data_IF_026495273183
#
_entry.id   IF_026495273183
#
_cell.length_a   1.000
_cell.length_b   1.000
_cell.length_c   1.000
_cell.angle_alpha   90.00
_cell.angle_beta   90.00
_cell.angle_gamma   90.00
#
_symmetry.space_group_name_H-M   'P 1'
#
loop_
_entity.id
_entity.type
_entity.pdbx_description
1 polymer ?
#
# COMPACT_ATOMS: atom_id res chain seq x y z
N UNK A 1 -66.81 1.78 21.29
CA UNK A 1 -65.86 1.88 22.28
C UNK A 1 -65.61 0.39 22.97
N UNK A 2 -64.45 -0.48 22.20
CA UNK A 2 -63.76 -1.66 22.93
C UNK A 2 -62.25 -1.61 22.85
N UNK A 3 -61.27 -2.11 23.73
CA UNK A 3 -60.13 -2.05 23.88
C UNK A 3 -59.74 -3.27 23.34
N UNK A 4 -58.30 -2.70 23.07
CA UNK A 4 -56.94 -3.41 23.18
C UNK A 4 -56.78 -5.20 22.55
N UNK A 5 -55.92 -5.30 21.78
CA UNK A 5 -54.97 -6.61 22.46
C UNK A 5 -53.56 -6.35 21.25
N UNK A 6 -52.11 -6.15 22.34
CA UNK A 6 -51.14 -6.55 21.73
C UNK A 6 -50.71 -7.61 21.50
N UNK A 7 -50.07 -7.67 20.14
CA UNK A 7 -49.09 -8.79 19.69
C UNK A 7 -47.97 -8.17 19.43
N UNK A 8 -46.75 -8.13 19.93
CA UNK A 8 -45.50 -8.12 19.34
C UNK A 8 -45.15 -9.50 18.14
N UNK A 9 -44.77 -9.71 17.28
CA UNK A 9 -43.83 -10.19 16.38
C UNK A 9 -42.73 -9.08 15.93
N UNK A 10 -41.44 -9.55 16.65
CA UNK A 10 -40.21 -9.57 16.33
C UNK A 10 -40.04 -10.28 15.37
N UNK A 11 -39.55 -9.90 13.56
CA UNK A 11 -38.82 -10.82 12.50
C UNK A 11 -38.03 -10.32 12.67
N UNK A 12 -36.81 -11.22 12.96
CA UNK A 12 -35.41 -10.68 12.97
C UNK A 12 -35.00 -10.13 11.09
N UNK A 13 -34.68 -9.23 10.78
CA UNK A 13 -33.16 -8.91 10.22
C UNK A 13 -32.29 -9.32 10.55
N UNK A 14 -31.64 -10.49 9.91
CA UNK A 14 -30.19 -10.79 9.70
C UNK A 14 -29.31 -10.03 9.10
N UNK A 15 -28.99 -9.11 9.96
CA UNK A 15 -27.77 -8.21 8.83
C UNK A 15 -26.22 -8.97 8.49
N UNK A 16 -26.61 -9.50 7.23
CA UNK A 16 -25.47 -10.29 6.41
C UNK A 16 -24.05 -9.12 6.53
N UNK A 17 -22.82 -9.76 7.35
CA UNK A 17 -21.34 -8.99 7.07
C UNK A 17 -21.48 -8.59 6.08
N UNK A 18 -21.37 -7.50 6.20
CA UNK A 18 -20.76 -6.41 5.19
C UNK A 18 -19.47 -7.10 3.95
N UNK A 19 -19.80 -7.66 2.96
CA UNK A 19 -19.24 -8.00 1.83
C UNK A 19 -18.42 -7.31 1.54
N UNK A 20 -16.88 -7.17 1.47
CA UNK A 20 -16.34 -6.52 1.07
C UNK A 20 -16.97 -6.14 -0.75
N UNK A 21 -16.76 -4.62 -1.01
CA UNK A 21 -17.71 -4.77 -2.40
C UNK A 21 -16.54 -5.11 -3.44
N UNK A 22 -16.79 -6.40 -4.55
CA UNK A 22 -15.76 -6.16 -5.71
C UNK A 22 -15.96 -4.86 -6.35
N UNK A 23 -14.87 -4.21 -6.68
CA UNK A 23 -14.41 -3.34 -7.41
C UNK A 23 -13.96 -3.28 -8.76
N UNK A 24 -15.08 -2.21 -10.01
CA UNK A 24 -14.87 -3.11 -11.34
C UNK A 24 -13.26 -2.19 -11.86
N UNK A 25 -12.88 -2.79 -12.66
CA UNK A 25 -11.14 -2.72 -13.37
C UNK A 25 -11.03 -1.13 -13.63
N UNK A 26 -10.89 -0.36 -12.75
CA UNK A 26 -9.50 0.45 -13.08
C UNK A 26 -8.60 0.63 -12.02
N UNK A 27 -7.03 0.10 -13.11
CA UNK A 27 -6.07 -0.79 -12.50
C UNK A 27 -5.62 0.16 -11.62
N UNK A 28 -5.75 -0.82 -10.07
CA UNK A 28 -5.35 -0.26 -8.95
C UNK A 28 -3.50 -0.89 -8.98
N UNK A 29 -2.95 -0.12 -8.06
CA UNK A 29 -1.50 -0.78 -7.69
C UNK A 29 -1.56 -2.21 -7.57
N UNK A 30 -0.93 -3.14 -7.94
CA UNK A 30 -0.67 -4.46 -7.67
C UNK A 30 0.77 -4.48 -7.50
N UNK A 31 1.35 -5.68 -6.78
CA UNK A 31 2.40 -6.33 -6.27
C UNK A 31 2.89 -7.46 -7.29
N UNK A 32 4.36 -7.38 -7.60
CA UNK A 32 4.94 -8.31 -8.32
C UNK A 32 5.96 -8.78 -7.66
N UNK A 33 6.15 -10.10 -7.46
CA UNK A 33 7.50 -10.35 -7.27
C UNK A 33 8.57 -9.88 -7.98
N UNK A 34 10.05 -10.00 -7.56
CA UNK A 34 10.97 -9.64 -8.74
C UNK A 34 11.34 -11.01 -9.09
N UNK A 35 11.30 -11.33 -10.27
CA UNK A 35 11.71 -13.02 -10.68
C UNK A 35 12.45 -12.40 -12.40
N UNK A 36 13.30 -10.94 -11.60
CA UNK A 36 14.17 -10.28 -12.73
C UNK A 36 13.76 -9.39 -13.64
N UNK A 37 12.45 -9.11 -13.92
CA UNK A 37 11.91 -7.51 -14.38
C UNK A 37 13.00 -6.09 -13.78
N UNK A 38 12.98 -6.77 -12.67
CA UNK A 38 13.81 -5.50 -11.90
C UNK A 38 14.88 -5.47 -11.28
N UNK A 39 15.74 -4.29 -10.65
CA UNK A 39 17.13 -4.52 -10.06
C UNK A 39 17.82 -5.43 -9.23
N UNK A 40 18.62 -6.16 -9.11
CA UNK A 40 18.87 -7.50 -8.11
C UNK A 40 18.34 -7.31 -6.95
N UNK A 41 18.22 -6.07 -6.38
CA UNK A 41 18.30 -5.32 -4.92
C UNK A 41 16.74 -5.48 -4.87
N UNK A 42 16.16 -5.38 -5.51
CA UNK A 42 14.39 -5.17 -5.11
C UNK A 42 14.14 -6.84 -5.04
N UNK A 43 12.83 -6.97 -4.28
CA UNK A 43 12.34 -8.61 -3.83
C UNK A 43 11.06 -8.50 -4.44
N UNK A 44 10.18 -7.08 -4.24
CA UNK A 44 8.97 -7.04 -4.66
C UNK A 44 8.54 -5.22 -5.86
N UNK A 45 8.34 -5.52 -6.89
CA UNK A 45 7.51 -4.29 -7.65
C UNK A 45 6.33 -3.61 -7.25
N UNK A 46 5.94 -2.70 -7.80
CA UNK A 46 4.82 -2.48 -7.69
C UNK A 46 4.89 -1.38 -9.05
N UNK A 47 4.01 -1.01 -9.28
CA UNK A 47 3.55 0.08 -10.68
C UNK A 47 1.92 0.94 -10.46
N UNK A 48 2.41 1.90 -10.49
CA UNK A 48 1.50 3.13 -10.28
C UNK A 48 1.32 3.89 -11.86
N UNK A 49 0.26 4.96 -11.75
CA UNK A 49 0.51 5.42 -13.42
C UNK A 49 1.50 6.49 -12.92
N UNK A 50 1.86 7.25 -11.65
CA UNK A 50 2.54 8.57 -11.41
C UNK A 50 4.17 7.90 -11.08
N UNK A 51 4.19 6.70 -10.51
CA UNK A 51 5.07 6.44 -9.65
C UNK A 51 5.61 4.84 -9.96
N UNK A 52 6.67 4.39 -9.55
CA UNK A 52 7.11 3.10 -9.68
C UNK A 52 7.57 2.58 -7.81
N UNK A 53 7.41 1.91 -7.20
CA UNK A 53 7.91 1.14 -6.09
C UNK A 53 8.37 -0.10 -5.95
N UNK A 54 9.79 -0.38 -5.33
CA UNK A 54 10.71 -1.03 -5.10
C UNK A 54 10.80 -1.48 -3.58
N UNK A 55 10.61 -2.07 -3.53
CA UNK A 55 10.78 -2.94 -1.98
C UNK A 55 11.52 -3.91 -1.98
N UNK A 56 13.05 -3.34 -1.08
CA UNK A 56 14.11 -4.05 -0.91
C UNK A 56 14.41 -4.63 0.40
N UNK A 57 15.50 -5.19 0.50
CA UNK A 57 15.71 -5.86 2.25
C UNK A 57 16.07 -4.85 3.05
N UNK A 58 16.32 -3.48 2.74
CA UNK A 58 16.57 -2.39 3.75
C UNK A 58 16.05 -1.22 3.97
N UNK A 59 14.38 -1.61 2.77
CA UNK A 59 13.47 -0.41 2.78
C UNK A 59 12.47 -0.37 1.57
N UNK A 60 11.79 0.82 1.26
CA UNK A 60 11.16 1.31 0.09
C UNK A 60 12.10 2.16 -0.70
N UNK A 61 11.91 2.12 -1.99
CA UNK A 61 12.29 2.93 -2.77
C UNK A 61 11.31 3.48 -3.80
N UNK A 62 10.53 5.00 -4.45
CA UNK A 62 9.59 5.31 -4.77
C UNK A 62 10.57 6.11 -5.81
N UNK A 63 9.99 5.58 -7.58
CA UNK A 63 10.65 6.36 -8.57
C UNK A 63 9.56 6.79 -8.69
N UNK A 64 9.50 8.80 -8.87
CA UNK A 64 8.83 9.87 -8.77
C UNK A 64 9.42 10.42 -10.15
N UNK A 65 8.21 10.63 -11.11
CA UNK A 65 8.31 11.71 -11.79
C UNK A 65 8.01 13.31 -10.97
N UNK A 66 9.42 13.82 -11.86
CA UNK A 66 9.23 15.11 -11.81
C UNK A 66 8.75 15.83 -12.33
N UNK A 67 8.05 17.39 -11.83
CA UNK A 67 7.53 18.26 -12.34
C UNK A 67 7.77 19.15 -13.85
N UNK A 68 9.42 19.55 -13.29
CA UNK A 68 10.31 20.43 -14.00
C UNK A 68 10.88 20.03 -14.87
N UNK A 69 10.66 18.88 -15.54
CA UNK A 69 12.11 18.27 -16.55
C UNK A 69 11.19 17.12 -17.75
N UNK A 70 11.98 16.85 -18.68
CA UNK A 70 12.53 15.56 -19.36
C UNK A 70 12.09 14.47 -19.17
N UNK A 71 11.53 13.27 -19.30
CA UNK A 71 11.43 12.37 -18.13
C UNK A 71 12.37 11.81 -17.17
N UNK A 72 12.90 12.56 -16.13
CA UNK A 72 13.36 12.07 -14.94
C UNK A 72 12.71 11.63 -14.07
N UNK A 73 13.54 10.93 -12.92
CA UNK A 73 12.64 10.15 -11.76
C UNK A 73 13.56 10.74 -10.69
N UNK A 74 12.99 11.09 -9.72
CA UNK A 74 13.92 11.22 -8.64
C UNK A 74 13.78 10.23 -7.71
N UNK A 75 14.81 8.95 -7.12
CA UNK A 75 14.47 8.06 -6.53
C UNK A 75 14.36 8.74 -5.19
N UNK A 76 12.83 8.56 -4.16
CA UNK A 76 12.83 8.56 -2.61
C UNK A 76 12.89 7.22 -2.00
N UNK A 77 13.79 7.31 -0.69
CA UNK A 77 14.36 5.95 -0.38
C UNK A 77 13.29 6.23 1.15
N UNK A 78 12.78 5.35 1.50
CA UNK A 78 12.03 4.79 2.58
C UNK A 78 12.75 3.92 3.19
N UNK A 79 13.24 4.48 5.17
CA UNK A 79 14.10 3.23 5.82
C UNK A 79 13.70 3.18 7.12
N UNK A 80 13.51 2.22 7.94
CA UNK A 80 13.51 2.04 9.48
C UNK A 80 14.56 2.09 9.75
N UNK A 81 14.63 2.70 11.21
CA UNK A 81 15.55 3.27 11.51
C UNK A 81 16.19 2.63 12.92
N UNK A 82 16.95 1.34 13.00
CA UNK A 82 16.96 0.52 14.17
C UNK A 82 16.00 -0.65 13.54
N UNK A 83 15.19 -0.78 12.73
CA UNK A 83 14.96 -1.82 11.76
C UNK A 83 15.46 -2.82 11.81
N UNK A 84 14.69 -4.41 11.73
CA UNK A 84 15.48 -5.55 10.90
C UNK A 84 15.24 -5.07 9.58
N UNK A 85 16.21 -6.39 8.55
CA UNK A 85 15.79 -5.81 7.45
C UNK A 85 15.15 -6.92 7.06
N UNK A 86 14.51 -6.33 5.91
CA UNK A 86 13.15 -7.33 5.55
C UNK A 86 13.32 -8.47 4.56
N UNK A 87 13.66 -9.70 5.56
CA UNK A 87 14.72 -10.86 4.43
C UNK A 87 13.69 -11.65 4.25
N UNK A 88 12.32 -11.45 4.31
CA UNK A 88 10.97 -12.14 3.63
C UNK A 88 10.02 -11.86 3.31
N UNK A 89 10.04 -10.85 2.62
CA UNK A 89 8.95 -10.52 1.65
C UNK A 89 7.70 -11.17 1.35
N UNK A 90 6.71 -11.14 2.25
CA UNK A 90 5.40 -12.40 1.61
C UNK A 90 3.84 -11.50 0.85
N UNK A 91 3.97 -12.06 -0.44
CA UNK A 91 2.80 -11.56 -0.85
C UNK A 91 1.19 -11.99 -0.58
N UNK A 92 0.04 -11.42 -0.51
CA UNK A 92 -0.87 -11.97 -0.29
C UNK A 92 -2.18 -11.24 -0.74
N UNK A 93 -3.12 -12.07 -0.94
CA UNK A 93 -4.04 -11.80 -1.35
C UNK A 93 -3.91 -11.97 -2.61
N UNK A 94 -3.74 -12.86 -3.95
CA UNK A 94 -3.14 -13.12 -4.95
C UNK A 94 -4.56 -12.72 -5.85
N UNK A 95 -4.36 -12.06 -6.54
CA UNK A 95 -5.28 -11.07 -7.85
C UNK A 95 -6.10 -12.47 -8.53
N UNK A 96 -5.31 -13.03 -8.77
CA UNK A 96 -5.52 -14.59 -9.99
C UNK A 96 -5.24 -13.82 -11.44
N UNK A 97 -4.22 -12.44 -11.41
CA UNK A 97 -3.91 -11.84 -12.49
C UNK A 97 -2.22 -11.76 -13.17
N UNK A 98 -2.03 -11.92 -14.21
CA UNK A 98 -0.39 -12.36 -14.52
C UNK A 98 0.06 -11.05 -14.96
N UNK A 99 1.45 -10.51 -15.57
CA UNK A 99 2.11 -9.99 -16.28
C UNK A 99 2.99 -10.90 -16.85
N UNK A 100 3.13 -10.35 -18.08
CA UNK A 100 4.18 -10.79 -18.70
C UNK A 100 5.01 -9.34 -19.35
N UNK A 101 6.74 -10.05 -19.23
CA UNK A 101 7.74 -9.05 -19.61
C UNK A 101 8.06 -8.79 -20.84
N UNK A 102 8.32 -8.14 -21.68
CA UNK A 102 8.41 -8.80 -23.30
C UNK A 102 9.80 -8.12 -23.46
N UNK A 103 10.96 -7.97 -24.16
CA UNK A 103 12.20 -6.91 -25.00
C UNK A 103 12.07 -7.45 -26.30
N UNK A 104 10.83 -6.29 -26.87
CA UNK A 104 11.31 -5.99 -28.08
C UNK A 104 10.24 -7.50 -28.47
N UNK A 105 10.62 -8.85 -29.32
CA UNK A 105 9.32 -9.73 -29.55
C UNK A 105 9.37 -10.80 -28.49
N UNK A 106 10.99 -10.91 -28.38
CA UNK A 106 11.08 -11.75 -27.15
C UNK A 106 10.48 -11.60 -25.79
N UNK A 107 10.15 -12.61 -25.16
CA UNK A 107 9.54 -12.83 -23.81
C UNK A 107 10.70 -13.40 -22.73
N UNK A 108 10.78 -12.24 -22.23
CA UNK A 108 12.13 -12.54 -21.02
C UNK A 108 11.51 -12.96 -19.88
N UNK A 109 10.27 -12.45 -18.78
CA UNK A 109 9.68 -12.78 -17.94
C UNK A 109 8.35 -13.48 -17.99
N UNK A 110 7.89 -14.19 -17.65
CA UNK A 110 6.42 -14.45 -17.92
C UNK A 110 5.84 -14.76 -16.71
N UNK A 111 3.90 -14.60 -16.53
CA UNK A 111 3.06 -15.24 -15.74
C UNK A 111 3.85 -14.89 -14.15
N UNK A 112 4.01 -13.66 -14.53
CA UNK A 112 4.37 -12.74 -12.42
C UNK A 112 2.73 -12.73 -12.06
N UNK A 113 2.69 -13.37 -11.13
CA UNK A 113 1.09 -13.17 -10.11
C UNK A 113 1.29 -12.06 -9.76
N UNK A 114 0.53 -11.68 -9.69
CA UNK A 114 -0.46 -10.26 -8.76
C UNK A 114 -0.98 -10.64 -7.44
N UNK A 115 -0.53 -9.66 -6.41
CA UNK A 115 -0.83 -9.73 -5.19
C UNK A 115 -1.34 -8.45 -4.70
N UNK A 116 -2.51 -8.52 -4.19
CA UNK A 116 -2.92 -7.24 -3.53
C UNK A 116 -2.03 -6.15 -2.32
N UNK A 117 -1.45 -7.05 -1.50
CA UNK A 117 -0.49 -6.91 -0.14
C UNK A 117 0.76 -7.42 -0.48
N UNK A 118 1.54 -6.51 0.21
CA UNK A 118 2.78 -7.59 0.84
C UNK A 118 3.15 -7.26 2.00
N UNK A 119 3.54 -8.00 3.31
CA UNK A 119 3.99 -7.66 4.32
C UNK A 119 5.67 -7.97 4.78
N UNK A 120 6.35 -7.15 5.17
CA UNK A 120 7.27 -7.15 6.11
C UNK A 120 7.16 -7.60 7.47
N UNK A 121 6.92 -9.21 8.03
CA UNK A 121 7.23 -9.45 9.41
C UNK A 121 8.47 -8.86 10.02
N UNK A 122 8.32 -8.60 11.23
CA UNK A 122 8.99 -8.73 12.43
C UNK A 122 9.94 -7.11 12.15
N UNK A 123 9.63 -6.00 11.30
CA UNK A 123 10.45 -4.93 11.09
C UNK A 123 11.10 -4.35 12.48
N UNK A 124 10.36 -4.37 13.32
CA UNK A 124 10.74 -4.40 14.68
C UNK A 124 10.12 -5.53 15.78
N UNK A 125 10.35 -5.56 16.72
CA UNK A 125 9.92 -6.98 17.32
C UNK A 125 8.36 -6.60 17.64
N UNK A 126 7.73 -7.87 17.76
CA UNK A 126 6.42 -7.35 17.42
C UNK A 126 5.90 -6.02 16.55
N UNK A 127 6.11 -5.56 15.87
CA UNK A 127 5.81 -5.11 15.03
C UNK A 127 6.30 -5.39 13.25
N UNK A 128 4.89 -5.48 12.26
CA UNK A 128 4.71 -5.86 11.18
C UNK A 128 4.53 -4.65 9.90
N UNK A 129 4.80 -4.54 8.98
CA UNK A 129 4.76 -3.77 7.98
C UNK A 129 3.77 -4.29 6.61
N UNK A 130 2.78 -3.89 6.56
CA UNK A 130 1.74 -4.11 5.72
C UNK A 130 1.66 -3.31 4.06
N UNK A 131 2.40 -3.48 3.09
CA UNK A 131 1.89 -2.67 1.82
C UNK A 131 0.44 -3.24 1.35
N UNK A 132 -0.41 -2.01 0.59
CA UNK A 132 -1.58 -2.16 -0.17
C UNK A 132 -1.30 -1.25 -1.11
N UNK A 133 -2.74 -1.06 -2.18
CA UNK A 133 -3.50 -0.19 -2.71
C UNK A 133 -4.61 -0.16 -2.31
N UNK A 134 -4.43 1.30 -2.23
CA UNK A 134 -5.90 2.32 -2.07
C UNK A 134 -6.22 3.35 -2.94
N UNK A 135 -7.00 3.14 -3.91
CA UNK A 135 -7.41 4.13 -4.70
C UNK A 135 -6.38 4.19 -5.80
N UNK A 136 -5.93 3.01 -5.79
CA UNK A 136 -4.40 3.22 -7.35
C UNK A 136 -3.10 3.92 -6.70
N UNK A 137 -2.80 4.04 -5.20
CA UNK A 137 -2.05 4.95 -4.21
C UNK A 137 -1.41 4.04 -3.32
N UNK A 138 -0.46 3.49 -2.94
CA UNK A 138 0.17 2.82 -1.90
C UNK A 138 0.13 3.07 -0.87
N UNK A 139 -0.08 2.78 0.12
CA UNK A 139 -0.88 2.99 1.42
C UNK A 139 0.36 1.58 2.09
N UNK A 140 0.67 1.92 3.47
CA UNK A 140 1.52 1.00 4.42
C UNK A 140 0.88 0.97 5.76
N UNK A 141 0.81 -0.07 6.20
CA UNK A 141 0.04 0.24 7.89
C UNK A 141 1.21 -0.57 8.39
N UNK A 142 1.46 0.24 9.95
CA UNK A 142 2.42 -0.79 11.18
C UNK A 142 1.23 -1.40 11.73
N UNK A 143 1.09 -3.02 11.91
CA UNK A 143 0.21 -3.62 12.72
C UNK A 143 1.59 -3.89 14.10
N UNK A 144 1.25 -3.63 15.18
CA UNK A 144 1.73 -3.15 16.23
C UNK A 144 1.17 -4.19 17.59
N UNK A 145 1.62 -5.19 17.31
CA UNK A 145 1.29 -6.28 18.57
C UNK A 145 0.89 -5.75 20.11
N UNK A 146 -0.23 -6.36 20.43
CA UNK A 146 -0.12 -6.28 21.96
C UNK A 146 1.07 -6.30 22.68
N UNK A 147 1.48 -4.94 23.48
CA UNK A 147 2.54 -4.65 24.14
C UNK A 147 4.06 -4.54 23.59
N UNK A 148 3.94 -3.86 21.95
CA UNK A 148 5.03 -4.07 21.33
C UNK A 148 5.14 -2.49 21.57
N UNK A 149 6.46 -1.93 21.25
CA UNK A 149 6.47 -0.41 21.86
C UNK A 149 6.67 0.26 20.38
N UNK A 150 5.30 0.86 20.14
CA UNK A 150 5.61 2.12 18.58
C UNK A 150 5.94 3.13 18.71
N UNK A 151 6.80 3.69 19.94
CA UNK A 151 7.76 4.34 19.51
C UNK A 151 9.60 4.28 18.89
N UNK A 152 9.66 3.08 18.91
CA UNK A 152 10.80 2.48 18.02
C UNK A 152 10.68 3.09 16.73
N UNK A 153 9.16 2.92 16.41
CA UNK A 153 8.93 3.38 14.73
C UNK A 153 9.54 4.88 14.11
N UNK A 154 10.87 4.45 13.52
CA UNK A 154 11.60 5.86 12.90
C UNK A 154 11.15 5.20 11.27
N UNK A 155 11.27 6.73 10.74
CA UNK A 155 11.07 6.83 9.86
C UNK A 155 12.27 7.48 9.16
N UNK A 156 13.32 7.08 8.18
CA UNK A 156 14.32 7.68 7.29
C UNK A 156 13.92 8.50 6.08
N UNK A 157 14.40 9.09 5.87
CA UNK A 157 13.84 9.27 4.09
C UNK A 157 15.47 10.15 3.10
N UNK A 158 15.67 9.29 2.05
CA UNK A 158 16.65 9.74 1.16
C UNK A 158 16.19 9.92 0.23
N UNK A 159 16.84 11.10 -0.58
CA UNK A 159 17.00 11.95 -1.80
C UNK A 159 15.78 12.83 -2.35
N UNK A 160 15.56 13.23 -0.48
CA UNK A 160 14.50 14.71 -0.85
C UNK A 160 15.62 16.23 -0.30
N UNK A 161 15.06 16.73 -0.96
CA UNK A 161 15.83 18.04 -0.60
C UNK A 161 15.47 19.29 0.79
N UNK A 162 13.56 18.65 0.91
CA UNK A 162 13.24 19.40 2.03
C UNK A 162 11.98 18.30 2.60
N UNK A 163 12.07 17.82 4.18
CA UNK A 163 10.66 17.78 4.67
C UNK A 163 10.56 18.40 5.52
N UNK A 164 9.15 18.60 5.79
CA UNK A 164 8.36 19.42 6.81
C UNK A 164 6.79 18.75 7.08
N UNK A 165 6.28 19.01 7.97
CA UNK A 165 4.50 18.74 8.42
C UNK A 165 4.29 20.38 8.05
N UNK A 166 2.87 19.69 7.03
CA UNK A 166 1.76 20.99 6.91
C UNK A 166 0.76 20.99 8.10
N UNK A 167 1.06 22.47 8.86
CA UNK A 167 0.78 22.43 10.00
C UNK A 167 -1.28 22.73 10.15
N UNK A 168 -2.23 22.36 9.22
CA UNK A 168 -3.23 22.72 8.62
C UNK A 168 -3.57 21.29 8.06
N UNK A 169 -2.95 20.07 7.50
CA UNK A 169 -3.58 19.00 6.69
C UNK A 169 -2.45 17.72 7.94
N UNK A 170 -2.06 18.10 8.52
CA UNK A 170 -0.91 17.20 9.58
C UNK A 170 -0.22 16.48 8.65
N UNK A 171 -0.01 16.50 7.00
CA UNK A 171 1.07 15.73 6.08
C UNK A 171 2.34 16.09 6.38
N UNK A 172 2.86 14.57 6.70
CA UNK A 172 4.23 14.79 6.46
C UNK A 172 4.85 14.89 4.64
N UNK A 173 5.39 16.06 4.19
CA UNK A 173 5.74 16.56 3.16
C UNK A 173 6.79 16.47 2.60
N UNK A 174 7.19 15.98 1.77
CA UNK A 174 9.01 15.56 0.99
C UNK A 174 9.09 16.14 -0.34
N UNK A 175 9.59 17.38 -0.27
CA UNK A 175 10.46 17.49 -1.61
C UNK A 175 11.32 17.07 -2.11
N UNK A 176 11.22 16.80 -3.56
CA UNK A 176 12.11 16.42 -3.61
C UNK A 176 13.55 17.15 -4.42
N UNK A 177 14.74 16.75 -4.89
CA UNK A 177 15.09 17.41 -5.79
C UNK A 177 14.79 18.48 -6.96
N UNK A 178 14.47 17.83 -8.15
CA UNK A 178 13.06 18.07 -8.88
C UNK A 178 12.10 18.88 -8.55
N UNK A 179 11.27 19.30 -6.88
CA UNK A 179 10.32 19.80 -6.84
C UNK A 179 9.05 19.57 -6.89
N UNK A 180 9.34 17.98 -7.28
CA UNK A 180 7.81 17.05 -6.60
C UNK A 180 7.57 16.76 -5.98
N UNK A 181 6.90 16.96 -4.83
CA UNK A 181 6.28 16.61 -3.62
C UNK A 181 5.67 15.18 -3.42
N UNK A 182 5.72 14.48 -2.51
CA UNK A 182 5.48 13.21 -2.16
C UNK A 182 4.29 13.61 -0.67
N UNK A 183 3.65 13.57 -0.34
CA UNK A 183 2.59 13.47 0.57
C UNK A 183 2.14 12.07 1.50
N UNK A 184 2.85 12.38 2.95
CA UNK A 184 2.10 10.87 3.34
C UNK A 184 1.00 11.77 4.55
N UNK A 185 -0.11 11.63 4.39
CA UNK A 185 -1.49 11.57 5.15
C UNK A 185 -1.28 11.41 6.26
N UNK A 186 -1.85 12.19 6.80
CA UNK A 186 -1.71 12.20 8.84
C UNK A 186 -2.30 10.99 9.03
N UNK A 187 -1.56 10.10 9.90
CA UNK A 187 -1.54 8.75 9.76
C UNK A 187 -3.13 8.68 11.19
N UNK A 188 -3.88 7.64 10.70
CA UNK A 188 -5.06 7.39 11.05
C UNK A 188 -4.48 6.10 12.08
N UNK A 189 -4.71 6.37 13.06
CA UNK A 189 -4.42 5.21 14.00
C UNK A 189 -5.59 4.58 15.40
N UNK A 190 -6.11 3.36 15.50
CA UNK A 190 -6.35 2.92 16.10
C UNK A 190 -6.29 1.89 16.81
N UNK A 191 -7.29 1.62 17.61
CA UNK A 191 -7.09 -0.28 18.30
C UNK A 191 -8.29 -0.47 17.66
N UNK A 192 -8.60 -2.18 17.60
CA UNK A 192 -9.50 -2.86 17.39
C UNK A 192 -9.68 -3.47 19.11
N UNK A 193 -10.60 -2.77 19.36
CA UNK A 193 -11.25 -3.80 20.46
C UNK A 193 -12.52 -4.26 20.47
N UNK A 194 -12.47 -5.69 19.91
CA UNK A 194 -13.83 -6.41 19.64
C UNK A 194 -14.27 -6.13 18.49
N UNK A 195 -15.29 -5.76 17.87
CA UNK A 195 -15.99 -5.20 17.11
C UNK A 195 -15.60 -4.02 16.56
N UNK A 196 -15.26 -3.39 17.75
CA UNK A 196 -15.30 -1.67 17.59
C UNK A 196 -13.88 -1.25 17.43
N UNK A 197 -13.80 -0.32 16.31
CA UNK A 197 -12.31 0.41 16.13
C UNK A 197 -12.58 1.94 17.24
N UNK A 198 -11.44 1.70 17.99
CA UNK A 198 -11.37 2.88 19.31
C UNK A 198 -10.23 3.57 18.05
N UNK A 199 -10.44 5.28 17.68
CA UNK A 199 -9.16 5.65 17.42
C UNK A 199 -8.45 6.26 18.68
N UNK A 200 -7.29 7.01 18.12
CA UNK A 200 -6.03 7.07 19.07
C UNK A 200 -5.80 8.08 18.54
N UNK A 201 -5.62 9.60 19.07
CA UNK A 201 -5.16 10.77 18.10
C UNK A 201 -3.50 10.56 18.04
N UNK A 202 -3.25 10.88 16.62
CA UNK A 202 -1.68 10.66 16.26
C UNK A 202 -1.39 11.44 15.34
N UNK A 203 -0.05 11.62 14.81
CA UNK A 203 0.20 12.61 14.08
C UNK A 203 1.91 12.23 13.58
N UNK A 204 2.66 12.91 13.15
CA UNK A 204 4.05 12.76 12.89
C UNK A 204 4.72 14.19 13.33
N UNK A 205 5.94 13.47 13.73
CA UNK A 205 6.76 14.43 14.67
C UNK A 205 8.01 14.29 13.74
N UNK A 206 8.92 16.12 13.57
CA UNK A 206 10.19 15.72 12.29
C UNK A 206 11.36 15.49 13.54
N UNK A 207 12.23 14.66 12.92
CA UNK A 207 13.54 14.39 13.68
C UNK A 207 14.68 15.03 13.41
N UNK A 208 16.00 15.22 13.47
CA UNK A 208 17.17 15.37 12.88
C UNK A 208 17.48 14.44 11.83
N UNK A 209 17.95 14.60 10.85
CA UNK A 209 18.37 14.25 9.93
C UNK A 209 17.63 13.74 8.74
N UNK A 210 16.64 13.91 8.42
CA UNK A 210 15.71 13.58 7.34
C UNK A 210 14.68 12.65 7.95
N UNK A 211 14.67 12.46 9.24
CA UNK A 211 13.60 11.27 9.76
C UNK A 211 12.52 12.24 10.44
N UNK A 212 11.51 10.95 10.54
CA UNK A 212 9.98 11.80 11.14
C UNK A 212 9.85 9.98 12.21
N UNK A 213 9.11 10.74 13.36
CA UNK A 213 8.50 9.52 13.76
C UNK A 213 7.16 10.03 14.07
N UNK A 214 6.30 8.91 14.68
CA UNK A 214 4.98 8.92 14.76
C UNK A 214 4.69 9.96 16.56
N UNK A 215 3.57 10.80 16.61
CA UNK A 215 3.31 10.97 17.74
C UNK A 215 2.02 10.32 18.03
N UNK A 216 1.73 9.82 19.38
CA UNK A 216 0.36 9.21 20.26
C UNK A 216 0.47 9.35 21.39
N UNK A 217 -1.42 9.96 20.94
CA UNK A 217 -2.15 10.12 22.60
C UNK A 217 -1.93 8.48 23.35
N UNK A 218 -2.66 8.78 24.52
CA UNK A 218 -2.16 7.27 25.06
C UNK A 218 -3.51 6.24 24.40
N UNK A 219 -3.01 5.15 24.56
CA UNK A 219 -3.84 4.42 24.40
C UNK A 219 -3.28 2.51 25.35
N UNK A 220 -4.35 1.77 25.13
CA UNK A 220 -4.22 0.44 26.08
C UNK A 220 -3.48 -0.25 25.32
N UNK A 221 -2.50 -0.42 25.73
CA UNK A 221 -1.11 -1.13 25.27
C UNK A 221 -1.13 -2.56 25.09
N UNK A 222 -2.93 -3.82 25.73
CA UNK A 222 -2.85 -4.44 25.95
C UNK A 222 -3.69 -5.01 24.80
N UNK A 223 -4.20 -4.10 23.84
CA UNK A 223 -4.81 -4.33 22.07
C UNK A 223 -3.82 -4.32 21.28
N UNK A 224 -3.80 -4.79 19.86
CA UNK A 224 -2.93 -4.60 19.33
C UNK A 224 -3.44 -2.87 18.57
N UNK A 225 -2.08 -2.34 18.11
CA UNK A 225 -2.31 -0.57 17.54
C UNK A 225 -2.24 -0.85 15.94
N UNK A 226 -2.86 -0.12 15.26
CA UNK A 226 -2.89 -0.25 13.90
C UNK A 226 -1.91 1.08 13.57
N UNK A 227 -1.18 1.33 13.03
CA UNK A 227 -0.69 3.35 12.67
C UNK A 227 -0.60 2.62 11.01
N UNK A 228 -1.78 4.01 10.29
CA UNK A 228 -1.96 3.68 8.80
C UNK A 228 -1.95 5.14 8.10
N UNK A 229 -0.78 5.47 7.78
CA UNK A 229 -0.26 6.73 6.74
C UNK A 229 -0.70 6.05 5.29
N UNK A 230 -1.08 6.66 4.49
CA UNK A 230 -1.45 6.73 3.08
C UNK A 230 -0.54 7.96 2.60
N UNK A 231 -0.43 7.42 1.41
CA UNK A 231 0.93 8.04 0.75
C UNK A 231 0.08 8.56 -0.87
N UNK A 232 -0.29 9.87 -0.53
CA UNK A 232 -0.11 10.72 -1.72
C UNK A 232 0.59 10.96 -2.80
N UNK A 233 0.58 11.44 -4.05
CA UNK A 233 1.42 12.07 -4.58
C UNK A 233 0.51 12.77 -5.58
N UNK A 234 0.66 14.33 -5.53
CA UNK A 234 0.27 15.38 -6.60
C UNK A 234 0.06 14.75 -8.41
N UNK A 235 -0.88 14.37 -8.41
CA UNK A 235 -1.39 13.58 -9.63
C UNK A 235 -1.24 14.61 -10.68
N UNK A 236 0.61 14.32 -11.42
CA UNK A 236 0.49 15.13 -12.72
C UNK A 236 -0.12 14.54 -14.10
N UNK A 237 -0.95 14.85 -14.70
CA UNK A 237 -1.65 14.44 -16.08
C UNK A 237 -0.64 15.08 -16.70
N UNK A 238 0.49 14.04 -17.28
CA UNK A 238 1.59 14.83 -18.23
C UNK A 238 1.76 13.61 -19.92
N UNK A 239 1.16 13.59 -20.50
CA UNK A 239 1.86 12.22 -21.43
C UNK A 239 2.65 11.98 -21.80
N UNK A 240 2.98 10.43 -21.60
CA UNK A 240 4.09 9.86 -21.97
C UNK A 240 5.14 9.56 -22.98
N UNK A 241 6.66 10.20 -22.97
CA UNK A 241 7.33 9.74 -23.81
C UNK A 241 8.23 8.38 -23.39
N UNK A 242 8.29 7.63 -24.92
CA UNK A 242 8.55 5.67 -25.17
C UNK A 242 9.78 5.95 -25.08
N UNK A 243 9.98 4.95 -24.07
CA UNK A 243 11.02 4.26 -24.00
C UNK A 243 10.57 2.70 -22.79
N UNK A 244 10.37 1.80 -22.97
CA UNK A 244 10.07 0.84 -21.69
C UNK A 244 9.95 -0.39 -22.25
N UNK A 245 10.26 -1.70 -21.73
CA UNK A 245 9.85 -3.13 -21.52
C UNK A 245 8.35 -2.93 -21.98
N UNK A 246 7.72 -4.13 -22.95
CA UNK A 246 6.33 -3.48 -22.72
C UNK A 246 5.91 -4.50 -21.74
N UNK A 247 5.03 -3.80 -20.69
CA UNK A 247 4.47 -5.14 -19.79
C UNK A 247 3.26 -5.35 -20.58
N UNK A 248 2.54 -6.17 -20.72
CA UNK A 248 1.39 -6.72 -21.25
C UNK A 248 1.44 -7.98 -19.93
N UNK A 249 -0.44 -7.03 -19.35
CA UNK A 249 -1.37 -7.98 -18.54
C UNK A 249 -1.83 -9.00 -19.26
N UNK A 250 -2.35 -10.10 -18.92
CA UNK A 250 -2.80 -11.28 -19.32
C UNK A 250 -3.55 -11.64 -18.53
N UNK A 251 -5.17 -11.75 -18.87
CA UNK A 251 -6.16 -11.87 -17.59
C UNK A 251 -6.55 -13.19 -17.40
N UNK A 252 -6.30 -13.52 -15.98
CA UNK A 252 -6.31 -15.35 -16.06
C UNK A 252 -7.85 -16.03 -16.31
N UNK A 253 -7.94 -16.10 -17.39
CA UNK A 253 -9.45 -16.67 -18.07
C UNK A 253 -9.35 -17.97 -18.08
N UNK A 254 -10.50 -18.16 -16.78
CA UNK A 254 -10.70 -20.20 -16.82
C UNK A 254 -11.61 -20.13 -17.69
N UNK A 255 -11.37 -20.97 -18.72
CA UNK A 255 -12.57 -21.65 -20.00
C UNK A 255 -12.46 -22.58 -18.93
N UNK A 256 -14.06 -22.42 -18.87
CA UNK A 256 -15.22 -23.70 -19.03
C UNK A 256 -15.34 -24.30 -20.67
N UNK A 257 -15.27 -25.39 -20.78
CA UNK A 257 -14.79 -26.07 -21.95
C UNK A 257 -16.48 -25.95 -22.33
N UNK A 258 -17.00 -25.43 -23.69
CA UNK A 258 -18.04 -25.53 -24.36
C UNK A 258 -18.73 -27.19 -24.30
N UNK A 259 -19.66 -27.51 -24.06
CA UNK A 259 -20.31 -28.71 -24.38
C UNK A 259 -20.53 -28.50 -25.74
N UNK A 260 -20.34 -30.49 -26.54
CA UNK A 260 -20.66 -30.62 -27.90
C UNK A 260 -22.23 -30.42 -28.40
N UNK A 261 -22.09 -29.41 -29.81
CA UNK A 261 -23.44 -29.49 -30.22
C UNK A 261 -23.63 -30.36 -31.21
N UNK A 262 -24.89 -30.93 -30.92
CA UNK A 262 -24.95 -32.15 -31.86
C UNK A 262 -26.01 -31.70 -32.41
N UNK A 263 -25.65 -32.18 -33.94
CA UNK A 263 -26.20 -31.76 -35.35
C UNK A 263 -27.39 -32.83 -35.15
N UNK A 264 -28.53 -31.72 -35.63
CA UNK A 264 -29.48 -32.46 -36.65
C UNK A 264 -29.87 -31.37 -37.88
#
# INVERSE_FOLDING_TARGET
>A
MLRLFTLALISGASMLVGATQPHPPGRGLVFEPNRGQAPVDAQWVAQGPSYKVLLTGDGLTMMVRERNSRPKYSAVRMKLVGGRPWKALAGFDATGEVTNYLRGNETKVTRIPHYAKVRAAGVYEGIDLVFYDHGGNLEYDFEVAAGADPGNIVLAFDGVQRMRIDNRSGELILTTWGGSELRHARPLVYQQVGNERVEVAGGYELLDNGRAAFTLAHYDSRHPLIIDPAIAIERIYLSSPREVLQRKEVGGGGGRPLPPTLRR
#
